data_IF_265252322202
#
_entry.id   IF_265252322202
#
_cell.length_a   1.000
_cell.length_b   1.000
_cell.length_c   1.000
_cell.angle_alpha   90.00
_cell.angle_beta   90.00
_cell.angle_gamma   90.00
#
_symmetry.space_group_name_H-M   'P 1'
#
loop_
_entity.id
_entity.type
_entity.pdbx_description
1 polymer ?
#
# COMPACT_ATOMS: atom_id res chain seq x y z
N UNK A 1 -6.28 -9.32 3.53
CA UNK A 1 -4.60 -8.62 3.14
C UNK A 1 -4.35 -7.86 4.60
N UNK A 2 -5.05 -6.68 4.45
CA UNK A 2 -4.45 -5.35 5.32
C UNK A 2 -4.14 -5.98 6.70
N UNK A 3 -5.00 -6.20 7.87
CA UNK A 3 -5.83 -6.91 8.68
C UNK A 3 -4.95 -7.76 9.18
N UNK A 4 -4.27 -8.80 8.44
CA UNK A 4 -3.16 -9.61 8.33
C UNK A 4 -1.92 -9.36 8.80
N UNK A 5 -1.61 -8.24 7.79
CA UNK A 5 -0.25 -7.64 8.30
C UNK A 5 -0.02 -6.17 9.27
N UNK A 6 -1.50 -5.74 9.13
CA UNK A 6 -1.36 -4.88 10.40
C UNK A 6 -1.74 -6.06 12.24
N UNK A 7 -1.77 -6.89 12.19
CA UNK A 7 -1.92 -7.62 13.26
C UNK A 7 -0.41 -8.43 13.24
N UNK A 8 0.48 -8.79 12.52
CA UNK A 8 1.89 -9.06 12.43
C UNK A 8 2.53 -8.28 13.03
N UNK A 9 3.32 -9.07 14.10
CA UNK A 9 4.55 -8.25 15.16
C UNK A 9 5.44 -7.77 14.27
N UNK A 10 5.75 -8.36 12.92
CA UNK A 10 7.26 -7.61 12.10
C UNK A 10 6.75 -6.40 10.95
N UNK A 11 4.86 -6.17 10.75
CA UNK A 11 4.56 -5.45 10.10
C UNK A 11 3.74 -4.24 10.89
N UNK A 12 4.38 -2.87 10.34
CA UNK A 12 3.33 -1.30 10.83
C UNK A 12 2.93 -1.11 9.27
N UNK A 13 1.84 -0.29 9.35
CA UNK A 13 1.39 0.34 8.34
C UNK A 13 2.17 1.56 8.28
N UNK A 14 2.16 2.29 7.18
CA UNK A 14 3.11 3.47 7.12
C UNK A 14 1.81 4.72 7.37
N UNK A 15 2.28 5.78 7.80
CA UNK A 15 1.54 7.39 8.26
C UNK A 15 1.25 7.49 7.01
N UNK A 16 0.27 8.50 6.55
CA UNK A 16 -0.42 8.87 5.82
C UNK A 16 0.84 10.11 5.13
N UNK A 17 1.09 11.02 5.65
CA UNK A 17 2.47 11.70 5.93
C UNK A 17 3.91 10.47 4.56
N UNK A 18 3.89 10.00 5.57
CA UNK A 18 5.11 8.73 4.75
C UNK A 18 4.61 8.63 3.18
N UNK A 19 2.99 8.51 3.17
CA UNK A 19 2.86 7.87 1.59
C UNK A 19 2.62 8.78 0.81
N UNK A 20 2.21 10.00 1.28
CA UNK A 20 2.04 11.78 0.43
C UNK A 20 3.48 11.64 -0.02
N UNK A 21 4.75 11.75 0.66
CA UNK A 21 5.84 11.87 0.25
C UNK A 21 6.45 10.84 -0.54
N UNK A 22 5.90 9.75 -0.66
CA UNK A 22 6.83 8.04 -1.56
C UNK A 22 6.78 8.41 -2.83
N UNK A 23 6.93 9.20 -3.69
CA UNK A 23 6.91 8.72 -5.03
C UNK A 23 6.59 7.47 -5.95
N UNK A 24 6.79 6.54 -5.13
CA UNK A 24 6.60 5.32 -5.54
C UNK A 24 4.77 4.83 -5.19
N UNK A 25 4.15 5.39 -4.02
CA UNK A 25 3.22 5.53 -3.38
C UNK A 25 2.11 5.21 -5.18
N UNK A 26 2.56 6.54 -5.93
CA UNK A 26 1.36 6.89 -7.38
C UNK A 26 1.49 6.39 -7.97
N UNK A 27 2.41 5.37 -8.45
CA UNK A 27 3.29 4.19 -9.31
C UNK A 27 2.29 2.95 -9.15
N UNK A 28 1.97 2.36 -7.83
CA UNK A 28 0.97 1.33 -7.39
C UNK A 28 -0.41 1.19 -8.37
N UNK A 29 -0.65 2.02 -8.62
CA UNK A 29 -1.89 1.97 -9.37
C UNK A 29 -1.85 2.63 -10.90
N UNK A 30 -1.11 2.74 -11.38
CA UNK A 30 -1.08 3.57 -13.12
C UNK A 30 -0.20 3.07 -13.49
N UNK A 31 0.90 2.06 -13.08
CA UNK A 31 2.01 1.77 -13.85
C UNK A 31 1.75 0.23 -14.36
N UNK A 32 0.40 -0.58 -14.21
CA UNK A 32 0.28 -1.71 -14.22
C UNK A 32 -0.69 -1.94 -15.46
N UNK A 33 -1.24 -2.75 -16.10
CA UNK A 33 -1.87 -2.80 -17.33
C UNK A 33 -3.50 -3.17 -16.52
N UNK A 34 -3.47 -3.76 -15.69
CA UNK A 34 -4.29 -3.96 -14.42
C UNK A 34 -4.87 -2.70 -14.26
N UNK A 35 -3.94 -1.72 -13.47
CA UNK A 35 -4.08 -0.53 -12.73
C UNK A 35 -4.82 0.21 -13.69
N UNK A 36 -4.61 0.25 -14.92
CA UNK A 36 -4.98 1.50 -15.79
C UNK A 36 -6.49 1.35 -16.48
N UNK A 37 -6.35 -0.61 -16.16
CA UNK A 37 -7.89 -0.76 -16.70
C UNK A 37 -8.69 -0.41 -15.49
N UNK A 38 -8.38 -0.92 -14.69
CA UNK A 38 -9.10 -0.25 -13.21
C UNK A 38 -9.78 1.07 -13.48
N UNK A 39 -8.28 1.86 -13.64
CA UNK A 39 -8.74 3.56 -14.05
C UNK A 39 -9.78 3.32 -15.34
N UNK A 40 -9.79 3.10 -16.30
CA UNK A 40 -10.44 3.19 -17.73
C UNK A 40 -12.07 2.64 -17.26
N UNK A 41 -12.46 1.86 -16.35
CA UNK A 41 -13.98 1.37 -16.00
C UNK A 41 -14.27 2.22 -14.94
N UNK A 42 -13.57 2.98 -13.77
CA UNK A 42 -14.36 3.86 -13.11
C UNK A 42 -14.25 2.92 -11.73
N UNK A 43 -13.33 1.96 -11.65
CA UNK A 43 -12.72 1.17 -10.36
C UNK A 43 -12.27 1.72 -9.36
N UNK A 44 -12.12 1.27 -8.10
CA UNK A 44 -11.83 1.68 -7.40
C UNK A 44 -10.53 0.78 -6.99
N UNK A 45 -9.37 1.47 -6.30
CA UNK A 45 -8.14 0.81 -5.63
C UNK A 45 -7.99 0.99 -4.16
N UNK A 46 -7.46 -0.10 -3.42
CA UNK A 46 -7.32 0.08 -2.09
C UNK A 46 -5.81 -0.54 -1.63
N UNK A 47 -5.03 0.61 -1.54
CA UNK A 47 -3.36 0.70 -0.82
C UNK A 47 -3.28 0.26 0.27
N UNK A 48 -2.34 -1.01 0.97
CA UNK A 48 -2.32 -0.79 2.25
C UNK A 48 -0.85 -1.63 2.29
N UNK A 49 0.36 -0.34 2.53
CA UNK A 49 1.59 -0.06 2.22
C UNK A 49 1.98 -0.41 4.08
N UNK A 50 3.19 -1.22 4.59
CA UNK A 50 3.41 -1.58 5.52
C UNK A 50 5.18 -1.93 5.77
N UNK A 51 5.73 -1.24 6.25
CA UNK A 51 6.86 -1.15 6.74
C UNK A 51 7.22 -2.06 7.75
N UNK A 52 8.20 -3.31 6.95
CA UNK A 52 8.76 -4.76 7.74
C UNK A 52 9.30 -3.99 9.19
N UNK A 53 8.85 -4.35 10.58
CA UNK A 53 10.40 -4.02 11.74
C UNK A 53 10.68 -5.03 12.06
N UNK A 54 11.58 -5.16 12.84
CA UNK A 54 12.77 -5.98 13.69
C UNK A 54 11.38 -6.75 14.89
N UNK A 55 11.05 -8.01 14.93
CA UNK A 55 10.81 -8.30 16.21
C UNK A 55 11.08 -8.11 17.18
N UNK A 56 9.88 -7.67 18.00
CA UNK A 56 9.61 -6.91 19.39
C UNK A 56 10.88 -7.80 20.26
N UNK A 57 11.43 -7.73 21.53
CA UNK A 57 12.34 -8.88 21.67
C UNK A 57 11.85 -9.04 23.08
#
# INVERSE_FOLDING_TARGET
MKDCLENHPMFEALTDEELMNNPVVKLLTSTTEEGQNVARNGGQTFQAICRRIAPSL
#
